data_IF_286900988944
#
_entry.id   IF_286900988944
#
_cell.length_a   1.000
_cell.length_b   1.000
_cell.length_c   1.000
_cell.angle_alpha   90.00
_cell.angle_beta   90.00
_cell.angle_gamma   90.00
#
_symmetry.space_group_name_H-M   'P 1'
#
loop_
_entity.id
_entity.type
_entity.pdbx_description
1 polymer ?
#
# COMPACT_ATOMS: atom_id res chain seq x y z
N UNK A 1 -28.42 18.25 13.65
CA UNK A 1 -27.42 18.66 12.95
C UNK A 1 -26.44 17.88 12.39
N UNK A 2 -26.25 17.57 11.17
CA UNK A 2 -25.45 16.57 10.51
C UNK A 2 -24.09 17.44 10.49
N UNK A 3 -23.17 17.00 11.53
CA UNK A 3 -21.90 17.88 10.97
C UNK A 3 -21.42 18.17 9.86
N UNK A 4 -20.71 19.14 9.74
CA UNK A 4 -20.12 19.83 8.35
C UNK A 4 -19.46 18.52 8.11
N UNK A 5 -19.61 17.93 6.38
CA UNK A 5 -19.09 17.11 5.59
C UNK A 5 -17.93 17.50 5.08
N UNK A 6 -16.31 17.69 5.46
CA UNK A 6 -15.83 17.58 5.11
C UNK A 6 -14.67 16.69 4.84
N UNK A 7 -13.57 16.91 3.87
CA UNK A 7 -12.56 15.92 3.86
C UNK A 7 -11.46 16.42 4.57
N UNK A 8 -10.34 15.58 5.74
CA UNK A 8 -9.75 15.64 6.64
C UNK A 8 -8.21 15.14 5.75
N UNK A 9 -8.00 15.41 4.83
CA UNK A 9 -5.93 15.04 4.63
C UNK A 9 -5.36 15.13 5.56
N UNK A 10 -5.46 15.02 6.71
CA UNK A 10 -4.49 14.68 7.88
C UNK A 10 -5.04 13.01 8.12
N UNK A 11 -5.94 12.94 8.87
CA UNK A 11 -6.55 11.27 8.74
C UNK A 11 -6.43 10.77 7.54
N UNK A 12 -6.20 11.40 6.34
CA UNK A 12 -6.18 10.36 5.13
C UNK A 12 -4.61 9.94 5.48
N UNK A 13 -4.01 11.20 5.46
CA UNK A 13 -2.45 11.08 5.77
C UNK A 13 -1.70 9.95 6.83
N UNK A 14 -2.77 9.69 8.09
CA UNK A 14 -2.19 8.98 8.96
C UNK A 14 -2.70 7.82 8.71
N UNK A 15 -3.58 7.36 8.55
CA UNK A 15 -4.25 5.57 7.71
C UNK A 15 -3.13 5.51 6.30
N UNK A 16 -2.47 6.08 6.01
CA UNK A 16 -1.56 5.52 4.62
C UNK A 16 0.06 5.58 5.73
N UNK A 17 0.41 6.28 6.76
CA UNK A 17 1.59 6.34 7.17
C UNK A 17 2.54 4.98 7.86
N UNK A 18 0.77 4.33 8.62
CA UNK A 18 1.21 2.74 8.83
C UNK A 18 2.04 2.08 7.82
N UNK A 19 1.54 1.74 6.30
CA UNK A 19 1.64 1.26 5.18
C UNK A 19 3.08 2.02 4.81
N UNK A 20 3.20 3.38 4.60
CA UNK A 20 4.42 3.67 4.03
C UNK A 20 5.86 3.62 5.21
N UNK A 21 5.57 2.74 6.39
CA UNK A 21 6.49 2.53 7.31
C UNK A 21 7.01 1.08 6.36
N UNK A 22 6.76 0.31 5.77
CA UNK A 22 6.58 -0.97 5.49
C UNK A 22 7.57 -0.34 3.99
N UNK A 23 7.26 0.81 2.96
CA UNK A 23 7.81 0.90 1.95
C UNK A 23 9.41 0.50 1.68
N UNK A 24 10.13 0.67 2.78
CA UNK A 24 11.52 -0.15 2.91
C UNK A 24 12.12 -1.49 3.28
N UNK A 25 10.72 -2.32 3.01
CA UNK A 25 11.07 -3.92 3.11
C UNK A 25 11.36 -4.39 2.03
N UNK A 26 12.29 -3.74 1.03
CA UNK A 26 12.45 -3.65 -0.03
C UNK A 26 13.19 -5.05 -0.26
N UNK A 27 13.81 -5.49 0.64
CA UNK A 27 14.49 -7.28 0.52
C UNK A 27 13.40 -8.02 1.19
N UNK A 28 13.11 -8.18 0.14
CA UNK A 28 12.27 -9.50 -0.24
C UNK A 28 13.48 -10.66 -0.84
N UNK A 29 13.99 -11.42 0.44
CA UNK A 29 15.41 -12.30 0.30
C UNK A 29 14.76 -13.55 -0.59
N UNK A 30 14.99 -14.18 -1.58
CA UNK A 30 15.45 -15.05 -1.95
C UNK A 30 16.05 -16.65 -1.35
N UNK A 31 15.45 -17.27 -0.75
CA UNK A 31 16.06 -18.47 -0.43
C UNK A 31 17.03 -19.22 -1.54
N UNK A 32 18.12 -19.34 -0.87
CA UNK A 32 19.00 -20.44 -2.01
C UNK A 32 19.46 -21.29 -0.97
N UNK A 33 19.69 -22.73 -1.65
CA UNK A 33 20.29 -24.08 -0.52
C UNK A 33 21.87 -24.52 -1.49
N UNK A 34 22.24 -23.89 -1.54
CA UNK A 34 23.75 -23.67 -2.09
C UNK A 34 23.73 -24.93 -2.95
N UNK A 35 24.65 -26.30 -2.86
CA UNK A 35 24.40 -27.08 -3.65
C UNK A 35 23.85 -28.05 -3.79
N UNK A 36 22.44 -28.19 -2.59
CA UNK A 36 21.66 -29.39 -3.61
C UNK A 36 21.17 -29.50 -4.34
N UNK A 37 21.04 -30.69 -4.52
CA UNK A 37 21.10 -31.59 -5.98
C UNK A 37 19.88 -32.72 -5.81
N UNK A 38 19.10 -32.07 -4.32
CA UNK A 38 17.72 -33.20 -4.11
C UNK A 38 16.57 -32.66 -4.74
N UNK A 39 16.01 -33.38 -5.55
CA UNK A 39 14.85 -32.69 -6.04
C UNK A 39 13.98 -31.94 -5.52
N UNK A 40 13.59 -32.45 -4.38
CA UNK A 40 12.47 -31.98 -3.43
C UNK A 40 12.86 -30.75 -2.66
N UNK A 41 14.18 -30.61 -2.64
CA UNK A 41 14.98 -29.39 -2.35
C UNK A 41 14.40 -28.26 -2.87
N UNK A 42 15.05 -28.61 -4.30
CA UNK A 42 14.84 -27.58 -5.64
C UNK A 42 13.46 -27.07 -6.20
N UNK A 43 12.44 -27.92 -5.59
CA UNK A 43 11.17 -27.69 -6.25
C UNK A 43 10.78 -26.83 -4.61
N UNK A 44 11.45 -27.00 -3.53
CA UNK A 44 11.00 -26.25 -2.03
C UNK A 44 11.50 -24.63 -2.31
N UNK A 45 13.25 -24.46 -2.81
CA UNK A 45 13.60 -23.26 -3.26
C UNK A 45 12.57 -22.83 -4.23
N UNK A 46 12.25 -23.09 -5.13
CA UNK A 46 11.62 -22.54 -6.59
C UNK A 46 10.16 -22.11 -5.63
N UNK A 47 9.15 -22.77 -4.99
CA UNK A 47 8.18 -22.82 -4.32
C UNK A 47 7.98 -21.07 -3.25
N UNK A 48 9.32 -21.63 -2.22
CA UNK A 48 9.49 -20.78 -1.96
C UNK A 48 9.72 -19.59 -2.40
N UNK A 49 10.78 -18.91 -3.07
CA UNK A 49 10.61 -17.66 -3.80
C UNK A 49 9.77 -17.49 -4.80
N UNK A 50 8.80 -17.97 -5.25
CA UNK A 50 7.43 -17.54 -6.12
C UNK A 50 6.43 -17.03 -5.01
N UNK A 51 6.49 -17.51 -3.22
CA UNK A 51 5.38 -17.41 -2.43
C UNK A 51 6.06 -15.68 -2.53
N UNK A 52 7.58 -15.95 -2.38
CA UNK A 52 7.99 -14.62 -1.84
C UNK A 52 7.85 -13.57 -2.52
N UNK A 53 7.92 -13.59 -3.78
CA UNK A 53 7.46 -12.91 -4.48
C UNK A 53 6.06 -12.37 -5.16
N UNK A 54 5.41 -13.06 -4.90
CA UNK A 54 3.60 -13.12 -4.84
C UNK A 54 3.46 -11.96 -3.82
N UNK A 55 4.16 -12.71 -2.84
CA UNK A 55 4.05 -11.14 -1.57
C UNK A 55 4.67 -10.29 -1.93
N UNK A 56 5.42 -9.93 -2.21
CA UNK A 56 5.88 -8.57 -2.72
C UNK A 56 5.19 -7.77 -3.89
N UNK A 57 4.49 -8.33 -4.43
CA UNK A 57 3.50 -8.08 -5.71
C UNK A 57 2.04 -7.62 -4.69
N UNK A 58 1.99 -8.25 -3.52
CA UNK A 58 0.44 -7.76 -3.32
C UNK A 58 1.04 -6.90 -2.49
N UNK A 59 2.21 -6.93 -1.71
CA UNK A 59 2.27 -5.37 -0.85
C UNK A 59 2.61 -4.18 -1.70
N UNK A 60 3.39 -4.05 -3.03
CA UNK A 60 3.30 -3.15 -3.77
C UNK A 60 1.82 -2.74 -4.10
N UNK A 61 0.81 -3.63 -4.56
CA UNK A 61 -0.59 -3.00 -5.16
C UNK A 61 -1.03 -2.64 -3.78
N UNK A 62 -1.41 -3.22 -2.73
CA UNK A 62 -1.55 -2.22 -1.43
C UNK A 62 -1.09 -1.55 -1.30
N UNK A 63 0.10 -1.34 -1.15
CA UNK A 63 1.13 0.42 -1.26
C UNK A 63 0.56 1.01 -2.22
N UNK A 64 0.19 1.11 -3.76
CA UNK A 64 -0.10 1.87 -4.30
C UNK A 64 -1.41 2.57 -4.34
N UNK A 65 -2.24 1.52 -4.38
CA UNK A 65 -3.90 1.45 -3.56
C UNK A 65 -3.85 2.29 -2.63
N UNK A 66 -3.00 2.39 -1.77
CA UNK A 66 -3.24 3.25 -0.42
C UNK A 66 -2.74 4.86 -0.21
N UNK A 67 -1.72 5.41 -1.51
CA UNK A 67 -1.37 6.16 -2.06
C UNK A 67 -2.75 7.28 -2.70
N UNK A 68 -3.26 6.20 -3.30
CA UNK A 68 -4.36 7.43 -3.55
C UNK A 68 -5.95 7.71 -2.38
N UNK A 69 -5.63 7.34 -1.49
CA UNK A 69 -6.47 8.02 -0.07
C UNK A 69 -6.12 9.50 0.05
N UNK A 70 -4.63 10.19 -0.19
CA UNK A 70 -4.68 10.91 0.51
C UNK A 70 -4.79 12.06 -1.10
N UNK A 71 -4.79 11.38 -2.22
CA UNK A 71 -4.98 12.33 -3.34
C UNK A 71 -6.59 12.81 -3.41
N UNK A 72 -6.94 11.46 -2.99
CA UNK A 72 -8.53 11.47 -3.45
C UNK A 72 -9.14 12.51 -1.74
N UNK A 73 -8.78 12.55 -0.91
CA UNK A 73 -9.26 13.58 -0.02
C UNK A 73 -8.94 14.92 -0.18
N UNK A 74 -7.70 15.30 -1.63
CA UNK A 74 -7.48 16.93 -1.56
C UNK A 74 -8.22 17.33 -2.11
N UNK A 75 -8.36 16.34 -3.51
CA UNK A 75 -9.68 16.30 -4.56
C UNK A 75 -10.91 16.65 -3.84
N UNK A 76 -11.53 16.21 -2.61
CA UNK A 76 -12.73 16.22 -2.13
C UNK A 76 -12.81 17.64 -1.64
N UNK A 77 -11.78 17.18 -0.29
CA UNK A 77 -11.33 18.94 -0.20
C UNK A 77 -11.47 20.30 -0.72
N UNK A 78 -10.59 20.22 -1.85
CA UNK A 78 -11.14 21.23 -2.87
C UNK A 78 -12.41 21.43 -3.35
N UNK A 79 -13.22 20.30 -3.92
CA UNK A 79 -14.68 19.84 -3.82
C UNK A 79 -15.18 20.79 -2.70
N UNK A 80 -15.21 20.91 -1.47
CA UNK A 80 -15.92 20.78 -0.40
C UNK A 80 -15.88 22.79 -0.52
N UNK A 81 -14.47 22.89 -0.35
CA UNK A 81 -14.57 24.50 -0.65
C UNK A 81 -15.35 25.22 -1.60
N UNK A 82 -14.85 24.57 -2.86
CA UNK A 82 -16.06 25.02 -4.30
C UNK A 82 -17.33 24.96 -3.62
N UNK A 83 -18.29 23.95 -3.47
CA UNK A 83 -19.42 24.52 -3.14
C UNK A 83 -19.90 24.86 -1.83
N UNK A 84 -19.21 24.96 -1.20
CA UNK A 84 -19.07 25.49 0.30
C UNK A 84 -19.33 27.35 -0.25
N UNK A 85 -18.49 27.94 -1.42
CA UNK A 85 -18.65 29.11 -2.11
C UNK A 85 -20.03 29.52 -3.08
N UNK A 86 -20.26 28.27 -2.77
CA UNK A 86 -21.79 28.60 -4.10
C UNK A 86 -22.74 28.55 -3.55
N UNK A 87 -22.67 28.40 -1.78
CA UNK A 87 -23.80 28.60 -0.68
C UNK A 87 -24.03 29.75 -0.19
N UNK A 88 -24.11 30.98 -1.43
CA UNK A 88 -24.02 32.12 -0.77
C UNK A 88 -25.51 32.55 -1.31
#
# INVERSE_FOLDING_TARGET
>A
MAGKIQSNTVDAQGAITALTGLKDMSCFKTVDFGDSNVQAMLNGKQLANELMNDVSKITSCVLTQANKFPELAQRIALRDSQDAKGWH
#
